data_IF_563611371841
#
_entry.id   IF_563611371841
#
_cell.length_a   1.000
_cell.length_b   1.000
_cell.length_c   1.000
_cell.angle_alpha   90.00
_cell.angle_beta   90.00
_cell.angle_gamma   90.00
#
_symmetry.space_group_name_H-M   'P 1'
#
loop_
_entity.id
_entity.type
_entity.pdbx_description
1 polymer ?
#
# COMPACT_ATOMS: atom_id res chain seq x y z
N UNK A 1 47.39 -3.19 -49.79
CA UNK A 1 46.15 -3.85 -48.93
C UNK A 1 46.89 -3.12 -47.28
N UNK A 2 46.38 -3.14 -46.40
CA UNK A 2 44.87 -2.41 -46.32
C UNK A 2 44.97 -1.77 -44.62
N UNK A 3 44.18 -0.61 -44.93
CA UNK A 3 44.14 0.18 -43.62
C UNK A 3 44.35 0.56 -42.50
N UNK A 4 45.07 1.47 -42.40
CA UNK A 4 44.81 2.23 -40.74
C UNK A 4 43.44 2.87 -40.88
N UNK A 5 42.62 3.03 -39.90
CA UNK A 5 41.43 3.19 -39.30
C UNK A 5 41.55 3.46 -37.85
N UNK A 6 41.54 4.68 -38.06
CA UNK A 6 41.46 5.71 -37.02
C UNK A 6 39.96 5.41 -36.29
N UNK A 7 39.54 5.11 -35.28
CA UNK A 7 38.29 4.90 -34.75
C UNK A 7 38.37 5.81 -33.58
N UNK A 8 37.87 7.12 -33.28
CA UNK A 8 37.57 8.21 -32.56
C UNK A 8 35.95 7.93 -32.60
N UNK A 9 35.45 7.83 -31.71
CA UNK A 9 33.51 7.38 -31.22
C UNK A 9 33.18 6.57 -29.63
N UNK A 10 32.38 7.72 -28.77
CA UNK A 10 32.33 8.24 -28.01
C UNK A 10 32.14 6.58 -26.66
N UNK A 11 32.56 7.30 -25.51
CA UNK A 11 32.69 6.41 -24.64
C UNK A 11 31.25 6.42 -24.01
N UNK A 12 30.77 5.32 -23.77
CA UNK A 12 29.11 5.19 -23.22
C UNK A 12 29.74 5.17 -21.90
N UNK A 13 28.58 6.06 -20.93
CA UNK A 13 29.29 6.53 -19.43
C UNK A 13 28.16 5.16 -19.16
N UNK A 14 28.30 4.03 -18.83
CA UNK A 14 27.50 2.75 -18.62
C UNK A 14 27.14 3.58 -16.85
N UNK A 15 25.96 3.78 -16.77
CA UNK A 15 25.16 4.75 -15.61
C UNK A 15 24.96 3.17 -14.20
N UNK A 16 25.41 2.59 -14.66
CA UNK A 16 25.19 1.29 -13.87
C UNK A 16 25.48 0.92 -12.71
N UNK A 17 26.67 1.76 -12.58
CA UNK A 17 27.60 1.89 -11.15
C UNK A 17 26.85 2.28 -10.09
N UNK A 18 26.26 3.27 -10.11
CA UNK A 18 26.00 4.28 -8.73
C UNK A 18 24.83 3.74 -8.28
N UNK A 19 23.37 2.86 -9.30
CA UNK A 19 22.28 2.09 -9.04
C UNK A 19 22.64 0.82 -8.34
N UNK A 20 23.50 0.44 -8.45
CA UNK A 20 24.08 -1.10 -7.64
C UNK A 20 24.36 -0.62 -6.32
N UNK A 21 25.46 0.02 -6.17
CA UNK A 21 25.71 0.57 -4.57
C UNK A 21 24.77 1.19 -3.85
N UNK A 22 23.49 2.01 -4.57
CA UNK A 22 22.93 2.03 -3.69
C UNK A 22 21.34 0.84 -3.36
N UNK A 23 20.85 0.19 -4.16
CA UNK A 23 20.36 -1.23 -4.13
C UNK A 23 20.84 -1.78 -2.86
N UNK A 24 22.08 -1.92 -3.02
CA UNK A 24 22.92 -2.82 -2.43
C UNK A 24 22.45 -2.70 -0.21
N UNK A 25 22.96 -1.24 -0.23
CA UNK A 25 22.60 -0.41 1.30
C UNK A 25 21.33 -0.48 1.63
N UNK A 26 20.04 -0.53 0.52
CA UNK A 26 18.89 -0.84 0.73
C UNK A 26 18.80 -1.94 1.47
N UNK A 27 19.46 -2.52 0.90
CA UNK A 27 19.18 -4.24 1.28
C UNK A 27 20.13 -4.76 2.68
N UNK A 28 20.96 -4.13 2.74
CA UNK A 28 21.58 -4.04 4.30
C UNK A 28 21.15 -3.63 5.35
N UNK A 29 19.72 -2.89 5.03
CA UNK A 29 18.70 -2.26 6.38
C UNK A 29 18.12 -3.55 6.82
N UNK A 30 18.86 -4.62 6.50
CA UNK A 30 17.51 -5.84 7.17
C UNK A 30 17.52 -6.28 8.02
N UNK A 31 18.15 -5.33 9.56
CA UNK A 31 18.03 -5.60 10.78
C UNK A 31 17.46 -4.53 11.46
N UNK A 32 16.63 -3.37 11.04
CA UNK A 32 15.78 -2.63 11.67
C UNK A 32 14.55 -3.30 11.61
N UNK A 33 13.84 -3.03 12.58
CA UNK A 33 12.49 -3.50 12.77
C UNK A 33 11.59 -2.08 12.26
N UNK A 34 10.01 -2.50 11.03
CA UNK A 34 9.70 -1.91 10.94
C UNK A 34 9.64 -0.20 11.07
N UNK A 35 9.74 -0.14 12.37
CA UNK A 35 9.32 1.12 13.46
C UNK A 35 10.43 2.14 13.59
N UNK A 36 11.64 1.55 13.50
CA UNK A 36 12.78 2.27 13.69
C UNK A 36 13.01 2.88 11.73
N UNK A 37 12.49 2.37 10.87
CA UNK A 37 12.66 2.44 9.24
C UNK A 37 11.53 3.74 9.23
N UNK A 38 10.84 3.83 9.96
CA UNK A 38 9.21 4.86 10.21
C UNK A 38 9.80 6.06 10.97
N UNK A 39 10.37 5.84 12.10
CA UNK A 39 10.89 7.08 12.95
C UNK A 39 11.95 7.58 12.54
N UNK A 40 13.08 7.05 11.58
CA UNK A 40 13.83 7.51 10.33
C UNK A 40 13.05 8.38 9.30
N UNK A 41 12.56 7.61 8.91
CA UNK A 41 11.49 7.75 7.59
C UNK A 41 10.46 9.32 7.55
N UNK A 42 10.02 9.68 9.18
CA UNK A 42 9.13 10.65 9.26
C UNK A 42 9.91 11.90 9.63
N UNK A 43 11.40 11.98 9.92
CA UNK A 43 12.01 12.81 10.28
C UNK A 43 12.81 13.49 9.19
N UNK A 44 12.87 12.73 7.58
CA UNK A 44 13.73 13.16 6.67
C UNK A 44 12.72 14.50 6.20
N UNK A 45 13.46 15.43 5.40
CA UNK A 45 13.53 15.99 4.86
C UNK A 45 11.94 15.46 3.46
N UNK A 46 10.94 16.59 2.77
CA UNK A 46 9.91 15.96 2.00
C UNK A 46 10.42 15.74 0.39
N UNK A 47 12.01 15.93 -0.36
CA UNK A 47 12.64 15.59 -0.91
C UNK A 47 13.46 14.29 -0.74
N UNK A 48 13.40 13.95 0.19
CA UNK A 48 14.35 12.51 0.94
C UNK A 48 12.84 11.55 0.50
N UNK A 49 11.93 12.31 0.91
CA UNK A 49 11.05 11.41 1.28
C UNK A 49 10.81 10.75 0.32
N UNK A 50 10.64 11.82 -0.98
CA UNK A 50 9.97 11.33 -1.83
C UNK A 50 10.62 10.68 -3.06
N UNK A 51 11.87 10.59 -2.56
CA UNK A 51 13.01 9.66 -3.36
C UNK A 51 13.03 8.37 -2.65
N UNK A 52 12.73 8.07 -1.72
CA UNK A 52 12.91 6.70 -0.72
C UNK A 52 11.16 6.36 -1.38
N UNK A 53 10.65 6.45 -1.25
CA UNK A 53 9.13 5.92 -1.83
C UNK A 53 9.26 5.47 -3.37
N UNK A 54 9.98 7.04 -4.21
CA UNK A 54 10.25 6.44 -5.48
C UNK A 54 11.24 5.30 -6.01
N UNK A 55 11.56 4.91 -5.20
CA UNK A 55 13.05 4.12 -5.21
C UNK A 55 12.17 2.79 -5.11
N UNK A 56 11.22 2.77 -3.83
CA UNK A 56 10.50 1.35 -3.72
C UNK A 56 9.60 1.18 -4.49
N UNK A 57 8.99 2.33 -5.23
CA UNK A 57 8.32 1.93 -6.38
C UNK A 57 8.69 0.87 -7.83
N UNK A 58 10.51 0.95 -7.67
CA UNK A 58 11.06 1.08 -9.14
C UNK A 58 11.32 -0.82 -8.54
N UNK A 59 11.29 -1.18 -7.32
CA UNK A 59 11.83 -2.64 -6.95
C UNK A 59 10.62 -3.42 -7.80
N UNK A 60 11.13 -4.67 -8.28
CA UNK A 60 9.74 -5.70 -8.17
C UNK A 60 9.84 -6.60 -6.83
N UNK A 61 8.48 -6.32 -6.72
CA UNK A 61 8.19 -6.79 -5.12
C UNK A 61 8.78 -6.24 -4.04
N UNK A 62 8.41 -4.76 -4.04
CA UNK A 62 8.70 -3.86 -2.51
C UNK A 62 8.46 -4.31 -1.64
N UNK A 63 8.97 -5.20 -0.59
CA UNK A 63 8.31 -5.84 0.88
C UNK A 63 7.90 -4.48 1.68
N UNK A 64 8.79 -3.41 1.55
CA UNK A 64 7.59 -2.30 1.64
C UNK A 64 6.89 -1.98 1.76
N UNK A 65 6.03 -2.31 0.43
CA UNK A 65 4.39 -2.23 0.73
C UNK A 65 3.79 -3.35 0.64
N UNK A 66 4.42 -4.62 0.96
CA UNK A 66 3.59 -5.71 1.53
C UNK A 66 2.53 -5.82 2.75
N UNK A 67 1.92 -6.44 2.83
CA UNK A 67 0.87 -6.18 4.26
C UNK A 67 1.53 -6.14 5.23
N UNK A 68 0.91 -5.79 6.66
CA UNK A 68 1.48 -5.63 7.83
C UNK A 68 3.28 -4.80 7.56
N UNK A 69 3.13 -3.91 7.37
CA UNK A 69 4.57 -3.40 6.76
C UNK A 69 4.51 -1.83 7.20
N UNK A 70 5.66 -1.05 6.94
CA UNK A 70 6.20 0.18 6.70
C UNK A 70 5.25 0.96 5.93
N UNK A 71 4.41 0.65 4.77
CA UNK A 71 3.05 1.35 4.62
C UNK A 71 1.86 1.20 5.47
N UNK A 72 1.43 0.66 6.10
CA UNK A 72 0.16 0.69 7.31
C UNK A 72 0.78 1.70 7.91
N UNK A 73 1.98 1.27 8.84
CA UNK A 73 2.68 2.13 9.93
C UNK A 73 2.67 3.57 9.29
N UNK A 74 3.24 4.06 7.91
CA UNK A 74 3.27 5.34 7.20
C UNK A 74 1.94 5.64 7.08
N UNK A 75 0.95 5.21 6.59
CA UNK A 75 -0.90 5.82 6.47
C UNK A 75 -1.12 5.68 7.63
N UNK A 76 -0.57 5.15 9.19
CA UNK A 76 -1.50 5.64 10.14
C UNK A 76 -0.76 6.92 10.69
N UNK A 77 0.35 7.44 10.70
CA UNK A 77 0.72 8.51 10.96
C UNK A 77 0.11 9.21 9.81
N UNK A 78 0.25 9.71 8.68
CA UNK A 78 0.17 10.60 7.83
C UNK A 78 -1.92 10.90 7.39
N UNK A 79 -2.50 9.60 7.51
CA UNK A 79 -4.11 9.56 6.73
C UNK A 79 -5.10 8.92 8.32
N UNK A 80 -4.73 7.75 8.40
CA UNK A 80 -5.51 7.27 9.58
C UNK A 80 -4.75 7.38 10.71
N UNK A 81 -5.09 8.67 11.24
CA UNK A 81 -4.46 8.74 12.61
C UNK A 81 -5.36 8.57 13.71
N UNK A 82 -4.67 8.05 14.50
CA UNK A 82 -5.27 7.78 15.65
C UNK A 82 -5.88 8.63 17.07
N UNK A 83 -5.14 10.32 16.68
CA UNK A 83 -6.46 11.22 16.64
C UNK A 83 -7.11 11.63 16.28
N UNK A 84 -7.49 11.23 14.82
CA UNK A 84 -8.83 11.68 14.21
C UNK A 84 -9.63 10.53 14.87
N UNK A 85 -9.15 9.30 15.24
CA UNK A 85 -10.54 8.37 15.86
C UNK A 85 -10.20 6.70 14.92
N UNK A 86 -9.06 6.87 14.27
CA UNK A 86 -8.90 5.56 13.60
C UNK A 86 -8.37 4.36 14.79
N UNK A 87 -8.62 3.58 14.24
CA UNK A 87 -7.49 2.06 15.31
C UNK A 87 -6.96 1.47 14.17
N UNK A 88 -5.73 0.54 14.22
CA UNK A 88 -5.41 0.05 13.97
C UNK A 88 -5.36 -1.64 13.74
N UNK A 89 -5.66 -2.04 12.92
CA UNK A 89 -5.92 -3.78 12.75
C UNK A 89 -4.69 -4.95 13.28
N UNK A 90 -2.88 -4.18 12.76
CA UNK A 90 -2.16 -4.64 13.83
C UNK A 90 -1.96 -4.91 15.26
N UNK A 91 -2.98 -3.86 15.82
CA UNK A 91 -2.74 -3.93 17.48
C UNK A 91 -3.80 -5.27 17.93
N UNK A 92 -4.64 -5.68 16.66
CA UNK A 92 -5.36 -7.33 16.99
C UNK A 92 -3.99 -8.47 16.60
N UNK A 93 -3.94 -8.17 15.41
CA UNK A 93 -2.80 -8.72 14.95
C UNK A 93 -1.96 -8.67 13.80
N UNK A 94 -0.35 -8.67 13.76
CA UNK A 94 -0.03 -8.16 12.53
C UNK A 94 -0.21 -8.04 11.27
N UNK A 95 -0.54 -9.82 11.18
CA UNK A 95 -1.58 -9.81 9.73
C UNK A 95 -3.01 -10.37 9.30
N UNK A 96 -3.74 -9.24 10.43
CA UNK A 96 -5.26 -9.57 10.49
C UNK A 96 -5.74 -9.81 9.04
N UNK A 97 -6.47 -10.17 8.27
CA UNK A 97 -7.32 -10.60 7.51
C UNK A 97 -8.43 -9.00 6.93
N UNK A 98 -8.05 -8.88 5.78
CA UNK A 98 -9.24 -7.93 4.74
C UNK A 98 -8.90 -6.83 4.88
N UNK A 99 -8.88 -6.07 6.58
CA UNK A 99 -8.95 -4.74 6.79
C UNK A 99 -7.76 -4.12 7.47
N UNK A 100 -7.15 -3.16 7.38
CA UNK A 100 -6.03 -2.66 8.21
C UNK A 100 -6.41 -1.81 9.12
N UNK A 101 -7.59 -0.97 8.64
CA UNK A 101 -7.86 0.57 9.83
C UNK A 101 -9.45 0.65 9.85
N UNK A 102 -9.89 0.93 10.85
CA UNK A 102 -11.21 1.09 11.56
C UNK A 102 -11.42 2.19 12.05
N UNK A 103 -12.74 2.78 12.29
CA UNK A 103 -13.19 3.58 12.79
C UNK A 103 -14.59 3.81 13.25
N UNK A 104 -15.10 4.58 14.05
CA UNK A 104 -16.24 4.69 14.78
C UNK A 104 -16.70 3.39 15.62
N UNK A 105 -15.88 2.99 16.44
CA UNK A 105 -16.01 1.93 17.15
C UNK A 105 -16.58 1.68 18.62
N UNK A 106 -17.08 0.30 19.15
CA UNK A 106 -16.72 0.03 20.14
C UNK A 106 -16.31 -1.05 20.35
N UNK A 107 -15.87 -1.74 21.60
CA UNK A 107 -15.43 -3.05 21.90
C UNK A 107 -16.24 -3.74 22.97
N UNK A 108 -17.02 -4.41 23.03
CA UNK A 108 -17.25 -5.43 23.61
C UNK A 108 -17.18 -7.07 23.52
N UNK A 109 -16.20 -6.89 25.04
CA UNK A 109 -15.44 -8.22 24.75
C UNK A 109 -14.59 -8.31 23.99
N UNK A 110 -14.68 -9.87 23.38
CA UNK A 110 -13.95 -10.10 21.95
C UNK A 110 -14.63 -9.20 20.91
N UNK A 111 -15.42 -8.77 20.88
CA UNK A 111 -16.27 -8.14 19.41
C UNK A 111 -15.89 -6.34 19.18
N UNK A 112 -15.67 -5.76 18.29
CA UNK A 112 -15.74 -4.85 17.73
C UNK A 112 -16.54 -4.65 16.80
N UNK A 113 -17.64 -3.67 17.38
CA UNK A 113 -18.30 -3.20 16.04
C UNK A 113 -17.90 -1.45 15.52
N UNK A 114 -17.67 -1.43 14.43
CA UNK A 114 -16.83 -0.28 13.81
C UNK A 114 -18.05 0.55 12.41
N UNK A 115 -17.93 1.30 12.24
CA UNK A 115 -19.16 2.40 11.36
C UNK A 115 -18.23 1.88 10.01
N UNK A 116 -16.64 2.32 10.12
CA UNK A 116 -16.23 2.30 8.67
C UNK A 116 -15.18 1.08 8.77
N UNK A 117 -14.74 0.15 7.99
CA UNK A 117 -13.27 -0.16 7.60
C UNK A 117 -12.53 0.04 6.47
N UNK A 118 -11.16 0.27 6.41
CA UNK A 118 -10.57 0.35 5.23
C UNK A 118 -9.63 -0.80 4.67
N UNK A 119 -9.77 -1.24 4.12
CA UNK A 119 -8.64 -1.91 3.52
C UNK A 119 -7.79 -1.51 2.59
N UNK A 120 -6.22 -1.77 2.42
CA UNK A 120 -5.54 -1.06 1.62
C UNK A 120 -4.93 -2.00 0.58
N UNK A 121 -4.33 -1.46 -0.43
CA UNK A 121 -3.76 -2.12 -1.26
C UNK A 121 -2.51 -1.40 -2.67
N UNK A 122 -1.25 -2.16 -2.89
CA UNK A 122 -0.23 -1.01 -3.31
C UNK A 122 0.05 -2.07 -4.60
N UNK A 123 0.29 -0.98 -5.53
CA UNK A 123 0.10 -1.67 -7.59
C UNK A 123 0.77 -0.61 -8.06
N UNK A 124 1.86 -1.26 -8.82
CA UNK A 124 2.15 -0.85 -9.93
C UNK A 124 1.63 -1.58 -11.35
N UNK A 125 0.70 -2.25 -11.29
CA UNK A 125 0.01 -2.78 -12.33
C UNK A 125 -0.83 -2.14 -13.05
N UNK A 126 -0.98 -1.50 -14.64
CA UNK A 126 -1.63 -0.69 -15.31
C UNK A 126 -2.94 -1.45 -15.88
N UNK A 127 -2.90 -2.37 -15.44
CA UNK A 127 -4.43 -3.30 -15.96
C UNK A 127 -5.17 -3.82 -14.86
N UNK A 128 -6.51 -3.07 -14.44
CA UNK A 128 -7.06 -3.54 -13.65
C UNK A 128 -8.12 -4.70 -13.35
N UNK A 129 -7.80 -5.42 -15.07
CA UNK A 129 -8.46 -6.23 -14.62
C UNK A 129 -7.51 -7.88 -14.17
N UNK A 130 -6.17 -7.81 -14.54
CA UNK A 130 -5.09 -8.34 -14.25
C UNK A 130 -4.65 -8.23 -12.58
N UNK A 131 -5.07 -7.05 -11.99
CA UNK A 131 -4.93 -6.66 -10.69
C UNK A 131 -6.49 -6.87 -10.18
N UNK A 132 -7.53 -6.69 -10.27
CA UNK A 132 -8.46 -7.52 -10.37
C UNK A 132 -8.70 -9.06 -9.65
N UNK A 133 -7.95 -9.32 -10.70
CA UNK A 133 -7.96 -11.27 -10.86
C UNK A 133 -7.25 -11.67 -9.50
N UNK A 134 -6.27 -11.05 -9.55
CA UNK A 134 -5.11 -11.23 -7.99
C UNK A 134 -6.05 -10.76 -6.52
N UNK A 135 -6.64 -9.88 -6.90
CA UNK A 135 -7.68 -9.05 -5.57
C UNK A 135 -9.09 -9.91 -5.34
N UNK A 136 -9.54 -9.92 -5.97
CA UNK A 136 -11.39 -10.37 -5.92
C UNK A 136 -11.48 -10.98 -5.18
N UNK A 137 -10.66 -11.90 -4.74
CA UNK A 137 -11.06 -12.85 -2.92
C UNK A 137 -10.89 -11.77 -1.41
N UNK A 138 -10.11 -11.10 -1.85
CA UNK A 138 -9.89 -10.15 -0.77
C UNK A 138 -11.20 -9.01 -0.48
N UNK A 139 -11.66 -8.66 -1.81
CA UNK A 139 -12.93 -7.85 -2.36
C UNK A 139 -14.05 -8.62 -1.87
N UNK A 140 -14.24 -9.71 -2.10
CA UNK A 140 -15.13 -10.24 -1.65
C UNK A 140 -15.18 -10.96 -0.22
N UNK A 141 -14.28 -10.71 0.34
CA UNK A 141 -14.19 -11.07 1.92
C UNK A 141 -14.38 -9.73 2.83
N UNK A 142 -13.83 -8.43 2.55
CA UNK A 142 -14.49 -7.97 2.94
C UNK A 142 -15.92 -7.31 2.48
N UNK A 143 -16.20 -7.46 1.50
CA UNK A 143 -18.12 -6.87 0.99
C UNK A 143 -18.78 -7.86 2.11
N UNK A 144 -18.64 -9.25 1.91
CA UNK A 144 -19.39 -10.05 2.12
C UNK A 144 -19.70 -10.21 3.59
N UNK A 145 -18.43 -9.73 4.39
CA UNK A 145 -18.33 -9.74 5.72
C UNK A 145 -18.82 -8.17 6.47
N UNK A 146 -19.42 -6.99 5.52
CA UNK A 146 -20.29 -6.49 6.24
C UNK A 146 -21.73 -6.69 7.08
N UNK A 147 -21.31 -5.94 8.04
CA UNK A 147 -22.87 -5.90 9.05
C UNK A 147 -22.08 -6.98 10.69
N UNK A 148 -22.99 -7.43 10.84
CA UNK A 148 -22.98 -8.16 12.02
C UNK A 148 -23.60 -9.26 12.40
N UNK A 149 -23.33 -10.42 13.03
CA UNK A 149 -23.89 -11.61 13.41
C UNK A 149 -23.73 -12.59 12.50
N UNK A 150 -24.36 -13.74 12.24
CA UNK A 150 -23.58 -14.90 11.91
C UNK A 150 -23.41 -15.05 10.39
N UNK A 151 -22.06 -14.96 9.92
CA UNK A 151 -21.15 -14.93 8.49
C UNK A 151 -21.11 -13.53 8.42
N UNK A 152 -20.92 -12.70 9.13
CA UNK A 152 -20.65 -11.30 9.15
C UNK A 152 -19.33 -11.30 9.92
N UNK A 153 -18.71 -10.04 9.92
CA UNK A 153 -17.46 -9.52 10.42
C UNK A 153 -16.14 -10.94 10.11
N UNK A 154 -14.92 -10.19 10.12
CA UNK A 154 -13.53 -10.71 10.20
C UNK A 154 -13.24 -11.25 11.56
N UNK A 155 -13.20 -12.79 11.83
CA UNK A 155 -12.55 -13.26 13.36
C UNK A 155 -11.21 -13.71 12.86
N UNK A 156 -10.00 -13.16 13.71
CA UNK A 156 -9.27 -13.20 13.66
C UNK A 156 -8.19 -13.26 15.14
N UNK A 157 -6.98 -14.14 15.07
CA UNK A 157 -6.42 -14.05 16.85
C UNK A 157 -7.78 -13.45 18.19
N UNK A 158 -8.62 -14.38 18.05
CA UNK A 158 -9.69 -14.56 18.90
C UNK A 158 -10.89 -13.03 19.17
N UNK A 159 -10.38 -12.26 18.11
CA UNK A 159 -11.26 -10.82 18.10
C UNK A 159 -12.12 -10.62 16.78
N UNK A 160 -13.15 -10.71 16.44
CA UNK A 160 -13.93 -10.12 15.56
C UNK A 160 -14.55 -9.05 14.88
N UNK A 161 -14.33 -8.60 14.17
CA UNK A 161 -13.91 -6.97 13.97
C UNK A 161 -15.65 -7.36 12.93
N UNK A 162 -16.73 -6.46 13.29
CA UNK A 162 -17.76 -6.11 12.15
C UNK A 162 -18.14 -4.27 11.83
N UNK A 163 -18.19 -4.85 10.76
CA UNK A 163 -18.55 -3.24 10.51
C UNK A 163 -19.73 -2.32 9.09
N UNK A 164 -20.14 -1.44 9.20
CA UNK A 164 -21.43 -1.46 8.56
C UNK A 164 -21.02 -0.88 6.77
N UNK A 165 -19.96 -0.39 7.09
CA UNK A 165 -19.36 0.04 5.36
C UNK A 165 -17.64 -0.24 5.76
N UNK A 166 -17.39 -0.25 4.14
CA UNK A 166 -15.77 -0.66 3.85
C UNK A 166 -15.20 -0.18 2.66
N UNK A 167 -14.41 0.43 2.55
CA UNK A 167 -13.64 0.73 1.49
C UNK A 167 -12.31 0.29 1.05
N UNK A 168 -12.08 0.40 0.10
CA UNK A 168 -10.73 -0.41 -0.41
C UNK A 168 -10.01 1.01 -1.15
N UNK A 169 -8.78 1.28 -0.63
CA UNK A 169 -7.82 2.24 -1.30
C UNK A 169 -6.94 1.77 -1.60
N UNK A 170 -6.72 2.19 -3.21
CA UNK A 170 -5.39 1.48 -3.74
C UNK A 170 -4.24 2.62 -4.31
N UNK A 171 -3.29 2.37 -3.80
CA UNK A 171 -1.95 3.42 -3.72
C UNK A 171 -1.58 2.69 -5.17
N UNK A 172 -1.12 3.72 -6.10
CA UNK A 172 -0.46 3.66 -7.21
C UNK A 172 0.70 4.76 -7.14
N UNK A 173 2.17 4.43 -8.02
CA UNK A 173 3.02 5.02 -8.55
C UNK A 173 2.02 7.05 -9.37
N UNK A 174 3.14 7.81 -8.75
CA UNK A 174 2.09 9.19 -9.62
C UNK A 174 2.48 8.95 -10.27
N UNK A 175 3.19 8.96 -11.46
CA UNK A 175 3.45 8.69 -12.95
C UNK A 175 2.25 7.61 -13.61
N UNK A 176 1.41 6.53 -13.00
CA UNK A 176 0.62 6.25 -13.26
C UNK A 176 -0.78 6.63 -13.49
N UNK A 177 -1.20 7.56 -12.16
CA UNK A 177 -2.28 8.13 -11.88
C UNK A 177 -3.09 9.37 -12.73
N UNK A 178 -3.44 8.66 -13.96
CA UNK A 178 -3.84 9.82 -14.79
C UNK A 178 -5.61 9.84 -14.63
N UNK A 179 -6.48 10.76 -14.93
CA UNK A 179 -7.40 11.19 -15.13
C UNK A 179 -8.04 9.70 -15.66
N UNK A 180 -7.90 9.22 -17.02
CA UNK A 180 -8.29 8.40 -17.64
C UNK A 180 -7.99 6.54 -17.21
N UNK A 181 -6.85 6.72 -16.04
CA UNK A 181 -6.36 5.05 -15.31
C UNK A 181 -7.42 5.34 -14.59
N UNK A 182 -7.96 6.50 -13.57
CA UNK A 182 -8.50 6.42 -12.18
C UNK A 182 -9.83 6.09 -12.48
N UNK A 183 -10.70 6.85 -14.15
CA UNK A 183 -11.73 6.99 -14.13
C UNK A 183 -12.15 5.21 -15.14
N UNK A 184 -11.24 4.52 -15.51
CA UNK A 184 -11.10 3.64 -16.01
C UNK A 184 -11.30 2.33 -14.78
N UNK A 185 -10.45 2.37 -13.90
CA UNK A 185 -10.01 1.72 -12.83
C UNK A 185 -11.33 1.37 -11.60
N UNK A 186 -12.30 2.81 -11.23
CA UNK A 186 -13.12 3.36 -10.52
C UNK A 186 -14.44 2.25 -10.99
N UNK A 187 -14.62 2.65 -12.45
CA UNK A 187 -15.89 1.84 -13.24
C UNK A 187 -15.55 0.24 -12.82
N UNK A 188 -14.41 0.07 -12.91
CA UNK A 188 -14.39 -1.89 -13.62
C UNK A 188 -14.57 -2.21 -11.81
N UNK A 189 -14.09 -1.39 -11.12
CA UNK A 189 -13.76 -2.16 -10.07
C UNK A 189 -15.88 -1.73 -9.22
N UNK A 190 -15.99 -1.04 -8.97
CA UNK A 190 -17.45 -0.40 -8.33
C UNK A 190 -18.55 -1.33 -9.46
N UNK A 191 -18.41 -1.69 -11.00
CA UNK A 191 -18.84 -2.64 -11.41
C UNK A 191 -18.83 -4.19 -10.84
N UNK A 192 -17.45 -4.65 -10.18
CA UNK A 192 -17.27 -5.81 -9.69
C UNK A 192 -17.99 -5.97 -8.60
N UNK A 193 -17.72 -4.88 -7.67
CA UNK A 193 -18.40 -5.09 -6.22
C UNK A 193 -18.86 -3.53 -5.64
N UNK A 194 -19.97 -3.57 -5.60
CA UNK A 194 -21.00 -2.29 -5.28
C UNK A 194 -20.61 -1.65 -3.94
N UNK A 195 -20.73 -2.85 -3.28
CA UNK A 195 -21.15 -2.93 -1.70
C UNK A 195 -19.63 -2.19 -0.93
N UNK A 196 -18.06 -2.01 -2.03
CA UNK A 196 -17.33 -1.71 -1.12
C UNK A 196 -16.98 -0.31 -1.70
N UNK A 197 -16.73 0.74 -1.26
CA UNK A 197 -15.75 2.21 -2.12
C UNK A 197 -14.66 2.49 -2.15
N UNK A 198 -14.39 2.57 -3.39
CA UNK A 198 -13.15 2.31 -3.86
C UNK A 198 -12.55 3.76 -3.90
N UNK A 199 -11.43 3.83 -3.31
CA UNK A 199 -10.57 5.09 -3.55
C UNK A 199 -8.94 4.62 -4.07
N UNK A 200 -8.40 5.73 -5.33
CA UNK A 200 -7.38 5.51 -5.98
C UNK A 200 -6.37 7.05 -5.59
N UNK A 201 -5.32 6.92 -5.36
CA UNK A 201 -4.88 7.61 -4.68
C UNK A 201 -2.70 7.47 -5.14
N UNK A 202 -2.15 8.68 -4.87
CA UNK A 202 -0.94 8.36 -4.72
C UNK A 202 -0.45 9.24 -3.44
N UNK A 203 0.65 7.90 -2.47
CA UNK A 203 0.74 8.19 -1.58
C UNK A 203 1.24 9.42 -1.04
N UNK A 204 2.67 9.90 -1.88
CA UNK A 204 3.36 10.83 -2.13
C UNK A 204 2.57 11.97 -2.07
N UNK A 205 1.19 12.04 -2.08
CA UNK A 205 0.34 13.03 -1.91
C UNK A 205 -0.03 13.46 -0.37
N UNK A 206 0.49 12.67 0.50
CA UNK A 206 0.29 12.64 1.64
C UNK A 206 1.20 12.91 2.61
N UNK A 207 2.35 12.66 2.41
CA UNK A 207 3.81 13.42 2.78
C UNK A 207 3.70 14.89 3.03
N UNK A 208 4.31 15.18 3.98
CA UNK A 208 4.47 16.64 4.54
C UNK A 208 6.04 16.45 4.76
#
# INVERSE_FOLDING_TARGET
MQAVTTAVGIGVITKSGKLAEGVSDVGKQIGKNSREKLEEFITKGLQDKLEIINNHWQVKYPDVFTRGSFFEDLMGVYRYKKADGWAHTSEIADNFKGVDFYKDFTIVGNDIYAGTSISMKTTITKNVEDWLRANKNNIDIIANSIGAGSGKGITWNGKTLFYNKTELHIYVPKENLTPQFKKEWLEKLSNYNQNVKYEINVLEDYLK
#
